data_IF_073760502044
#
_entry.id   IF_073760502044
#
_cell.length_a   1.000
_cell.length_b   1.000
_cell.length_c   1.000
_cell.angle_alpha   90.00
_cell.angle_beta   90.00
_cell.angle_gamma   90.00
#
_symmetry.space_group_name_H-M   'P 1'
#
loop_
_entity.id
_entity.type
_entity.pdbx_description
1 polymer ?
#
# COMPACT_ATOMS: atom_id res chain seq x y z
N UNK A 1 -7.41 27.57 6.55
CA UNK A 1 -6.33 26.29 6.04
C UNK A 1 -7.30 25.59 5.63
N UNK A 2 -8.62 25.72 4.98
CA UNK A 2 -9.76 24.80 4.44
C UNK A 2 -9.91 26.01 3.14
N UNK A 3 -8.77 26.87 2.12
CA UNK A 3 -9.36 27.88 1.59
C UNK A 3 -10.14 27.29 0.28
N UNK A 4 -9.89 25.98 0.01
CA UNK A 4 -10.93 25.25 -0.96
C UNK A 4 -11.01 23.84 -0.31
N UNK A 5 -12.43 23.14 -0.28
CA UNK A 5 -12.65 21.70 -0.25
C UNK A 5 -13.09 21.13 -1.41
N UNK A 6 -12.46 20.43 -2.37
CA UNK A 6 -13.78 20.34 -3.41
C UNK A 6 -14.50 18.80 -2.90
N UNK A 7 -14.02 17.80 -2.77
CA UNK A 7 -14.91 16.16 -2.67
C UNK A 7 -15.09 16.71 -1.42
N UNK A 8 -16.34 16.50 -0.79
CA UNK A 8 -16.44 16.42 0.88
C UNK A 8 -17.75 15.05 0.54
N UNK A 9 -17.69 14.70 1.75
CA UNK A 9 -18.55 13.54 2.48
C UNK A 9 -19.57 14.68 3.03
N UNK A 10 -20.76 14.42 2.13
CA UNK A 10 -21.58 14.73 2.96
C UNK A 10 -22.32 14.23 3.74
N UNK A 11 -22.77 13.14 3.66
CA UNK A 11 -24.12 12.34 4.51
C UNK A 11 -24.07 10.79 4.18
N UNK A 12 -24.84 9.91 5.41
CA UNK A 12 -24.80 8.64 5.02
C UNK A 12 -26.70 8.71 5.00
N UNK A 13 -27.00 7.60 3.96
CA UNK A 13 -28.15 7.53 3.88
C UNK A 13 -28.29 6.18 4.11
N UNK A 14 -29.76 5.64 4.73
CA UNK A 14 -30.01 4.30 5.27
C UNK A 14 -30.85 3.76 3.92
N UNK A 15 -31.45 4.36 3.05
CA UNK A 15 -32.56 4.02 2.47
C UNK A 15 -31.68 3.65 1.12
N UNK A 16 -32.79 1.99 0.50
CA UNK A 16 -32.27 1.04 1.09
C UNK A 16 -31.85 0.09 0.88
N UNK A 17 -30.63 0.25 0.40
CA UNK A 17 -28.90 0.27 0.41
C UNK A 17 -28.63 1.19 1.20
N UNK A 18 -27.66 0.98 2.68
CA UNK A 18 -26.64 1.84 2.73
C UNK A 18 -25.58 2.86 2.17
N UNK A 19 -25.94 3.75 2.20
CA UNK A 19 -24.56 4.36 1.43
C UNK A 19 -24.46 5.56 2.05
N UNK A 20 -22.77 5.80 1.54
CA UNK A 20 -22.45 7.35 2.01
C UNK A 20 -22.67 8.12 0.15
N UNK A 21 -22.99 9.65 0.75
CA UNK A 21 -23.08 10.23 -0.27
C UNK A 21 -21.58 11.50 -0.36
N UNK A 22 -21.05 12.12 -1.54
CA UNK A 22 -19.96 12.30 -1.81
C UNK A 22 -20.79 13.77 -2.52
N UNK A 23 -19.99 14.66 -2.06
CA UNK A 23 -20.18 16.48 -3.17
C UNK A 23 -19.12 16.85 -3.32
N UNK A 24 -18.85 17.22 -4.84
CA UNK A 24 -17.84 18.09 -5.41
C UNK A 24 -18.82 19.77 -5.61
N UNK A 25 -17.70 20.59 -4.72
CA UNK A 25 -18.65 21.70 -4.48
C UNK A 25 -18.52 22.53 -5.06
N UNK A 26 -17.71 22.63 -5.92
CA UNK A 26 -17.22 23.92 -7.46
C UNK A 26 -18.58 23.35 -8.44
N UNK A 27 -18.82 21.84 -8.79
CA UNK A 27 -19.41 21.40 -9.38
C UNK A 27 -21.06 21.97 -8.83
N UNK A 28 -21.57 21.94 -7.53
CA UNK A 28 -22.62 22.38 -6.84
C UNK A 28 -22.86 23.65 -6.68
N UNK A 29 -22.10 24.49 -6.70
CA UNK A 29 -21.78 25.92 -7.12
C UNK A 29 -22.27 26.76 -8.79
N UNK A 30 -21.77 25.66 -9.85
CA UNK A 30 -21.98 25.52 -11.44
C UNK A 30 -23.63 25.17 -11.22
N UNK A 31 -24.29 24.07 -10.48
CA UNK A 31 -25.48 23.81 -10.72
C UNK A 31 -26.23 24.41 -10.35
N UNK A 32 -26.31 25.31 -9.24
CA UNK A 32 -26.97 26.32 -8.68
C UNK A 32 -27.01 27.68 -9.39
N UNK A 33 -25.56 28.27 -10.47
CA UNK A 33 -25.70 28.80 -11.16
C UNK A 33 -26.75 28.65 -12.95
N UNK A 34 -26.40 27.62 -13.41
CA UNK A 34 -27.39 26.26 -13.81
C UNK A 34 -28.86 26.90 -14.05
N UNK A 35 -28.72 26.53 -12.44
CA UNK A 35 -30.35 26.21 -11.95
C UNK A 35 -31.03 27.98 -11.95
N UNK A 36 -30.40 28.91 -11.50
CA UNK A 36 -30.55 30.40 -11.36
C UNK A 36 -30.91 31.24 -12.73
N UNK A 37 -30.24 30.52 -14.05
CA UNK A 37 -30.41 30.96 -15.39
C UNK A 37 -31.75 30.40 -16.18
N UNK A 38 -32.15 28.94 -15.70
CA UNK A 38 -33.22 28.18 -16.06
C UNK A 38 -34.73 28.54 -15.79
N UNK A 39 -34.61 29.85 -15.14
CA UNK A 39 -36.23 30.06 -14.69
C UNK A 39 -37.12 28.89 -14.32
N UNK A 40 -36.76 28.08 -13.44
CA UNK A 40 -37.43 26.90 -12.70
C UNK A 40 -38.04 25.81 -13.74
N UNK A 41 -37.87 25.44 -15.22
CA UNK A 41 -37.85 24.95 -15.94
C UNK A 41 -37.14 23.97 -15.88
N UNK A 42 -37.25 22.31 -15.26
CA UNK A 42 -36.45 21.60 -15.48
C UNK A 42 -34.91 21.17 -15.13
N UNK A 43 -34.35 20.86 -14.24
CA UNK A 43 -32.70 20.65 -13.53
C UNK A 43 -32.08 19.59 -14.45
N UNK A 44 -32.88 18.95 -15.96
CA UNK A 44 -32.60 17.70 -16.43
C UNK A 44 -31.21 18.26 -17.48
N UNK A 45 -30.94 19.33 -17.35
CA UNK A 45 -29.41 19.92 -18.28
C UNK A 45 -28.17 20.44 -17.17
N UNK A 46 -28.53 20.48 -15.53
CA UNK A 46 -27.60 21.01 -14.78
C UNK A 46 -26.56 19.94 -14.61
N UNK A 47 -25.29 19.76 -14.83
CA UNK A 47 -24.61 18.34 -14.46
C UNK A 47 -24.63 17.88 -13.23
N UNK A 48 -23.89 16.91 -12.74
CA UNK A 48 -24.03 16.50 -12.01
C UNK A 48 -22.91 16.72 -10.66
N UNK A 49 -23.51 16.34 -9.71
CA UNK A 49 -22.53 17.52 -8.15
C UNK A 49 -22.56 16.49 -7.14
N UNK A 50 -23.20 15.40 -7.11
CA UNK A 50 -23.54 14.52 -5.70
C UNK A 50 -23.13 13.01 -6.48
N UNK A 51 -22.77 12.17 -5.94
CA UNK A 51 -22.19 10.92 -6.05
C UNK A 51 -22.22 10.08 -4.90
N UNK A 52 -22.73 8.92 -5.06
CA UNK A 52 -23.20 7.68 -3.93
C UNK A 52 -22.55 6.60 -3.83
N UNK A 53 -22.03 6.08 -3.09
CA UNK A 53 -21.38 4.53 -3.10
C UNK A 53 -21.95 3.73 -1.87
N UNK A 54 -22.30 2.39 -2.15
CA UNK A 54 -23.23 1.46 -1.01
C UNK A 54 -21.80 1.57 -0.22
N UNK A 55 -22.26 0.77 1.02
CA UNK A 55 -21.78 0.80 2.08
C UNK A 55 -20.71 -0.83 1.62
N UNK A 56 -19.24 -0.79 1.83
CA UNK A 56 -18.64 -2.25 2.25
C UNK A 56 -18.35 -3.06 2.90
N UNK A 57 -18.24 -4.14 2.68
CA UNK A 57 -18.22 -4.73 4.36
C UNK A 57 -16.77 -4.68 4.51
N UNK A 58 -16.59 -4.54 6.00
CA UNK A 58 -15.26 -4.26 6.89
C UNK A 58 -14.24 -5.36 6.35
N UNK A 59 -14.48 -7.17 6.59
CA UNK A 59 -13.96 -7.96 6.18
C UNK A 59 -13.70 -8.29 4.55
N UNK A 60 -15.09 -7.37 4.15
CA UNK A 60 -14.50 -7.31 2.76
C UNK A 60 -13.12 -6.21 2.11
N UNK A 61 -13.18 -5.17 2.79
CA UNK A 61 -11.82 -4.00 2.57
C UNK A 61 -10.78 -5.38 2.84
N UNK A 62 -10.63 -6.05 4.22
CA UNK A 62 -9.68 -6.22 4.63
C UNK A 62 -9.17 -7.42 3.51
N UNK A 63 -10.06 -8.17 3.23
CA UNK A 63 -9.54 -8.95 1.95
C UNK A 63 -9.39 -8.40 0.97
N UNK A 64 -9.56 -7.60 0.33
CA UNK A 64 -8.93 -6.43 -0.84
C UNK A 64 -7.65 -5.84 -0.36
N UNK A 65 -7.30 -5.21 0.63
CA UNK A 65 -5.94 -5.15 1.08
C UNK A 65 -5.07 -6.46 1.54
N UNK A 66 -5.64 -7.61 1.52
CA UNK A 66 -4.92 -8.89 1.67
C UNK A 66 -4.41 -9.00 0.28
N UNK A 67 -5.38 -9.01 -0.97
CA UNK A 67 -4.76 -9.10 -1.79
C UNK A 67 -4.20 -8.26 -2.75
N UNK A 68 -4.76 -6.71 -1.72
CA UNK A 68 -3.15 -6.01 -2.29
C UNK A 68 -1.67 -6.20 -1.82
N UNK A 69 -1.52 -6.52 -0.70
CA UNK A 69 -0.16 -7.23 -0.41
C UNK A 69 -0.07 -8.21 -0.97
N UNK A 70 -0.55 -9.43 -1.22
CA UNK A 70 -0.63 -10.46 -2.20
C UNK A 70 0.48 -10.12 -3.48
N UNK A 71 -0.77 -9.20 -4.33
CA UNK A 71 -0.20 -8.78 -5.45
C UNK A 71 1.21 -7.99 -5.48
N UNK A 72 1.77 -7.57 -4.22
CA UNK A 72 2.89 -7.01 -4.26
C UNK A 72 4.02 -7.70 -3.55
N UNK A 73 3.68 -8.38 -2.62
CA UNK A 73 4.50 -9.77 -2.23
C UNK A 73 5.04 -10.63 -3.57
N UNK A 74 4.34 -11.16 -4.49
CA UNK A 74 4.39 -12.01 -5.74
C UNK A 74 5.15 -11.24 -6.49
N UNK A 75 4.92 -9.57 -6.96
CA UNK A 75 6.09 -8.91 -7.30
C UNK A 75 7.44 -8.82 -6.92
N UNK A 76 7.26 -8.64 -5.44
CA UNK A 76 8.54 -8.27 -5.27
C UNK A 76 9.73 -9.76 -5.23
N UNK A 77 9.27 -10.62 -4.45
CA UNK A 77 9.33 -12.42 -4.92
C UNK A 77 9.95 -12.95 -6.17
N UNK A 78 9.15 -12.25 -7.33
CA UNK A 78 9.30 -12.46 -8.60
C UNK A 78 10.41 -12.09 -8.93
N UNK A 79 10.61 -10.21 -9.08
CA UNK A 79 11.29 -9.46 -9.14
C UNK A 79 13.23 -9.95 -8.66
N UNK A 80 13.01 -10.81 -7.30
CA UNK A 80 14.44 -10.85 -6.93
C UNK A 80 15.15 -12.16 -7.58
N UNK A 81 13.86 -13.15 -7.56
CA UNK A 81 14.12 -14.65 -8.12
C UNK A 81 14.61 -14.63 -10.00
N UNK A 82 13.56 -13.83 -10.20
CA UNK A 82 14.00 -13.67 -12.08
C UNK A 82 15.92 -13.58 -11.80
N UNK A 83 16.03 -12.09 -10.87
CA UNK A 83 17.45 -11.76 -11.01
C UNK A 83 18.98 -12.97 -10.95
N UNK A 84 18.17 -12.92 -9.77
CA UNK A 84 18.86 -14.28 -9.14
C UNK A 84 19.39 -15.66 -9.65
N UNK A 85 18.38 -16.22 -10.75
CA UNK A 85 18.17 -17.46 -11.24
C UNK A 85 19.26 -16.66 -12.63
N UNK A 86 18.99 -15.84 -13.07
CA UNK A 86 19.56 -14.94 -14.09
C UNK A 86 20.98 -15.16 -14.50
N UNK A 87 21.42 -14.46 -13.25
CA UNK A 87 22.87 -14.02 -12.46
C UNK A 87 23.66 -15.78 -12.65
N UNK A 88 22.75 -16.17 -11.88
CA UNK A 88 23.42 -17.71 -11.53
C UNK A 88 23.33 -18.79 -12.81
N UNK A 89 22.46 -18.73 -14.28
CA UNK A 89 22.32 -18.93 -15.49
C UNK A 89 23.95 -19.71 -16.03
N UNK A 90 23.79 -21.07 -16.35
CA UNK A 90 22.72 -22.03 -16.34
C UNK A 90 22.59 -22.87 -15.57
N UNK A 91 23.48 -23.00 -14.41
CA UNK A 91 22.61 -23.64 -12.59
C UNK A 91 21.49 -23.54 -12.62
N UNK A 92 21.28 -22.13 -12.15
CA UNK A 92 19.52 -21.90 -11.85
C UNK A 92 18.76 -22.23 -12.30
N UNK A 93 19.20 -21.93 -13.71
CA UNK A 93 18.05 -22.21 -14.80
C UNK A 93 17.47 -24.06 -14.71
N UNK A 94 18.46 -24.55 -14.45
CA UNK A 94 18.47 -26.17 -14.47
C UNK A 94 17.87 -26.51 -13.45
N UNK A 95 18.15 -25.96 -11.89
CA UNK A 95 17.46 -26.60 -10.91
C UNK A 95 16.27 -25.78 -10.66
N UNK A 96 16.20 -24.86 -10.59
CA UNK A 96 15.18 -23.90 -10.18
C UNK A 96 14.40 -23.49 -11.58
N UNK A 97 14.38 -23.72 -12.46
CA UNK A 97 13.44 -23.76 -13.78
C UNK A 97 13.13 -25.32 -13.98
N UNK A 98 13.79 -26.05 -14.12
CA UNK A 98 12.93 -27.45 -13.86
C UNK A 98 12.24 -28.05 -12.71
N UNK A 99 12.13 -27.56 -11.54
CA UNK A 99 11.60 -27.81 -10.49
C UNK A 99 10.84 -26.99 -9.54
N UNK A 100 9.64 -26.91 -9.50
CA UNK A 100 8.75 -25.91 -8.63
C UNK A 100 9.95 -26.09 -7.08
N UNK A 101 10.14 -25.06 -6.75
CA UNK A 101 10.65 -24.99 -4.87
C UNK A 101 9.45 -23.79 -4.34
N UNK A 102 8.60 -23.54 -4.57
CA UNK A 102 7.91 -22.82 -3.92
C UNK A 102 7.40 -23.17 -2.61
N UNK A 103 7.36 -22.34 -1.42
CA UNK A 103 7.18 -22.88 -0.10
C UNK A 103 5.68 -22.97 -0.39
N UNK A 104 5.17 -23.15 -1.25
CA UNK A 104 3.30 -23.01 -0.68
C UNK A 104 2.64 -22.15 -0.35
N UNK A 105 2.83 -21.07 0.68
CA UNK A 105 2.25 -19.63 1.26
C UNK A 105 2.26 -18.21 0.27
N UNK A 106 1.33 -18.50 -0.28
CA UNK A 106 1.21 -17.58 -1.72
C UNK A 106 -0.02 -16.59 -1.00
N UNK A 107 -0.21 -16.43 -0.16
CA UNK A 107 -1.52 -15.44 0.50
C UNK A 107 -0.36 -14.25 1.54
N UNK A 108 -0.48 -13.16 1.54
CA UNK A 108 0.25 -12.47 2.30
C UNK A 108 -0.78 -12.78 3.72
N UNK A 109 -0.17 -11.94 4.81
CA UNK A 109 -1.02 -11.49 5.71
C UNK A 109 -2.13 -10.88 5.68
N UNK A 110 -3.42 -11.02 6.50
CA UNK A 110 -4.33 -9.90 6.32
C UNK A 110 -3.81 -8.85 7.15
N UNK A 111 -4.37 -7.46 6.56
CA UNK A 111 -4.00 -6.12 7.34
C UNK A 111 -4.95 -5.82 8.29
N UNK A 112 -3.82 -5.44 9.39
CA UNK A 112 -4.81 -4.72 10.75
C UNK A 112 -5.80 -3.29 10.08
N UNK A 113 -6.92 -3.05 10.50
CA UNK A 113 -7.54 -1.83 10.03
C UNK A 113 -7.37 -0.98 11.26
N UNK A 114 -6.59 -0.18 10.25
CA UNK A 114 -5.87 0.90 11.24
C UNK A 114 -6.00 2.03 10.17
N UNK A 115 -6.56 3.32 11.20
CA UNK A 115 -7.13 4.44 10.69
C UNK A 115 -5.63 5.25 10.43
N UNK A 116 -5.42 5.44 9.74
CA UNK A 116 -4.42 6.82 8.68
C UNK A 116 -5.15 8.04 9.13
N UNK A 117 -4.59 8.99 10.15
CA UNK A 117 -4.68 9.70 10.16
C UNK A 117 -2.99 10.90 10.34
N UNK A 118 -3.00 11.82 9.50
CA UNK A 118 -1.71 12.39 9.13
C UNK A 118 -1.83 13.84 9.26
N UNK A 119 -0.61 14.26 9.60
CA UNK A 119 -0.69 15.50 10.12
C UNK A 119 -1.08 16.93 9.09
N UNK A 120 -1.59 16.47 7.57
CA UNK A 120 -1.64 17.39 6.39
C UNK A 120 -3.33 17.17 6.53
N UNK A 121 -4.03 16.24 7.41
CA UNK A 121 -5.84 16.22 7.24
C UNK A 121 -6.43 17.22 8.44
N UNK A 122 -5.50 17.96 9.14
CA UNK A 122 -6.54 19.12 9.94
C UNK A 122 -5.67 20.25 10.05
N UNK A 123 -5.99 21.27 10.67
CA UNK A 123 -5.43 22.69 11.11
C UNK A 123 -4.46 22.69 11.37
N UNK A 124 -3.38 23.69 11.47
CA UNK A 124 -2.19 23.95 11.65
C UNK A 124 -2.35 23.97 13.18
N UNK A 125 -3.55 24.75 13.73
CA UNK A 125 -4.08 24.77 15.05
C UNK A 125 -4.34 23.56 15.94
N UNK A 126 -4.29 22.37 15.73
CA UNK A 126 -4.26 21.00 16.06
C UNK A 126 -3.54 19.89 15.80
N UNK A 127 -2.07 20.28 14.92
CA UNK A 127 -1.27 19.69 14.61
C UNK A 127 -0.45 18.77 16.09
N UNK A 128 0.04 18.22 16.48
CA UNK A 128 0.49 17.82 17.85
C UNK A 128 -0.39 17.58 18.79
N UNK A 129 -1.47 17.33 18.37
CA UNK A 129 -2.80 17.34 19.43
C UNK A 129 -3.92 16.13 18.74
N UNK A 130 -3.98 16.01 17.75
CA UNK A 130 -4.47 14.31 17.14
C UNK A 130 -3.14 13.51 16.91
N UNK A 131 -2.60 12.51 17.39
CA UNK A 131 -1.89 11.93 16.90
C UNK A 131 -1.93 11.67 15.58
N UNK A 132 -0.75 11.50 15.13
CA UNK A 132 -0.30 11.16 13.75
C UNK A 132 0.08 9.72 13.68
N UNK A 133 -1.25 8.91 12.49
CA UNK A 133 -0.76 7.71 12.29
C UNK A 133 -0.63 7.35 10.94
N UNK A 134 0.43 7.09 10.40
CA UNK A 134 0.47 6.75 8.95
C UNK A 134 -0.21 5.28 8.18
N UNK A 135 -0.28 5.20 6.99
CA UNK A 135 -0.96 4.19 6.65
C UNK A 135 -0.32 2.98 7.59
N UNK A 136 -1.02 1.37 7.68
CA UNK A 136 -0.38 -0.15 7.87
C UNK A 136 -0.79 -1.05 6.74
N UNK A 137 -0.04 -0.49 5.67
CA UNK A 137 -0.28 -1.44 4.54
C UNK A 137 0.62 -2.32 4.47
N UNK A 138 1.55 -2.44 4.98
CA UNK A 138 2.82 -3.70 5.26
C UNK A 138 2.78 -3.90 3.93
N UNK A 139 3.27 -3.44 2.92
CA UNK A 139 3.85 -3.69 1.51
C UNK A 139 5.20 -4.38 1.73
N UNK A 140 5.58 -5.78 1.85
CA UNK A 140 6.58 -6.07 2.00
C UNK A 140 6.52 -7.65 2.35
N UNK A 141 6.95 -8.24 2.05
CA UNK A 141 7.33 -9.67 2.03
C UNK A 141 6.63 -9.99 4.01
N UNK A 142 6.08 -10.75 4.17
CA UNK A 142 5.46 -11.85 5.53
C UNK A 142 6.53 -12.29 5.94
N UNK A 143 7.60 -12.86 5.13
CA UNK A 143 8.14 -13.85 5.44
C UNK A 143 9.53 -13.50 4.23
N UNK A 144 10.64 -13.38 4.65
CA UNK A 144 11.68 -13.63 3.68
C UNK A 144 12.78 -14.78 4.15
N UNK A 145 12.72 -15.82 2.68
CA UNK A 145 13.18 -17.27 2.91
C UNK A 145 14.51 -17.39 1.35
N UNK A 146 14.94 -18.53 1.76
CA UNK A 146 16.13 -18.64 0.90
C UNK A 146 15.19 -19.78 -0.04
N UNK A 147 13.66 -19.65 -0.15
CA UNK A 147 13.24 -20.46 -1.15
C UNK A 147 12.05 -19.37 -1.85
N UNK A 148 11.75 -19.38 -2.93
CA UNK A 148 10.34 -18.91 -3.45
C UNK A 148 9.64 -19.17 -2.95
N UNK A 149 8.60 -17.84 -2.48
CA UNK A 149 7.35 -18.29 -2.55
C UNK A 149 6.40 -17.76 -3.28
N UNK A 150 6.84 -17.74 -4.65
CA UNK A 150 6.24 -17.76 -6.15
C UNK A 150 6.60 -18.84 -6.87
N UNK A 151 5.67 -19.66 -7.33
CA UNK A 151 5.73 -20.89 -7.96
C UNK A 151 6.89 -20.64 -9.48
N UNK A 152 7.87 -21.61 -9.77
CA UNK A 152 8.83 -21.45 -10.72
C UNK A 152 8.61 -20.47 -11.83
N UNK A 153 7.44 -21.30 -12.78
CA UNK A 153 6.69 -20.53 -13.85
C UNK A 153 6.85 -18.95 -13.48
N UNK A 154 6.91 -18.42 -12.95
CA UNK A 154 6.30 -16.76 -12.19
C UNK A 154 7.51 -15.69 -12.84
N UNK A 155 9.05 -16.69 -12.30
CA UNK A 155 10.11 -15.78 -12.31
C UNK A 155 10.51 -16.84 -13.65
N UNK A 156 10.68 -17.82 -13.89
CA UNK A 156 11.64 -18.67 -15.20
C UNK A 156 10.90 -18.08 -15.93
N UNK A 157 9.85 -17.96 -16.39
CA UNK A 157 9.02 -17.79 -17.85
C UNK A 157 9.88 -18.37 -18.82
N UNK A 158 10.35 -17.70 -20.04
CA UNK A 158 11.04 -18.48 -20.96
C UNK A 158 12.48 -18.27 -20.97
N UNK A 159 13.09 -18.23 -20.02
CA UNK A 159 14.67 -17.87 -19.59
C UNK A 159 15.14 -19.16 -20.20
N UNK A 160 15.41 -19.00 -21.34
CA UNK A 160 16.54 -20.28 -21.79
C UNK A 160 17.94 -20.28 -20.89
N UNK A 161 19.10 -21.50 -21.27
CA UNK A 161 20.12 -21.41 -20.76
C UNK A 161 21.27 -20.77 -21.60
N UNK A 162 21.85 -19.77 -20.55
CA UNK A 162 22.79 -18.63 -20.91
C UNK A 162 24.11 -19.27 -20.52
N UNK A 163 25.51 -19.80 -21.23
CA UNK A 163 26.47 -20.47 -21.01
C UNK A 163 27.64 -19.72 -20.40
N UNK A 164 27.40 -18.49 -21.04
CA UNK A 164 28.74 -17.67 -21.16
C UNK A 164 29.49 -17.60 -19.36
N UNK A 165 30.57 -17.66 -19.77
CA UNK A 165 31.32 -17.58 -18.49
C UNK A 165 31.53 -16.83 -17.95
N UNK A 166 31.15 -16.82 -16.61
CA UNK A 166 31.26 -15.15 -15.60
C UNK A 166 32.26 -15.94 -14.87
N UNK A 167 33.06 -16.92 -14.20
CA UNK A 167 33.93 -17.25 -13.48
C UNK A 167 34.30 -18.38 -13.85
N UNK A 168 35.96 -18.05 -13.31
CA UNK A 168 37.33 -18.67 -13.54
C UNK A 168 37.58 -19.27 -12.23
N UNK A 169 37.44 -21.07 -11.71
CA UNK A 169 37.85 -21.03 -10.22
C UNK A 169 39.37 -20.58 -10.67
N UNK A 170 39.42 -20.71 -8.76
CA UNK A 170 40.61 -20.70 -8.18
C UNK A 170 41.14 -22.12 -8.12
N UNK A 171 42.50 -22.37 -7.40
CA UNK A 171 42.75 -23.71 -7.08
C UNK A 171 43.44 -23.66 -6.05
N UNK A 172 43.74 -23.98 -4.65
CA UNK A 172 44.58 -24.22 -4.26
C UNK A 172 45.04 -26.14 -3.35
N UNK A 173 46.60 -26.22 -3.39
CA UNK A 173 47.40 -27.66 -3.85
C UNK A 173 47.54 -27.46 -1.93
N UNK A 174 47.44 -28.56 -1.25
CA UNK A 174 47.44 -29.16 0.66
C UNK A 174 48.54 -30.20 0.61
N UNK A 175 49.15 -29.99 1.82
CA UNK A 175 49.72 -31.65 1.66
C UNK A 175 49.20 -31.36 3.39
N UNK A 176 48.90 -32.81 3.61
CA UNK A 176 47.97 -32.16 5.44
C UNK A 176 47.00 -30.96 5.37
N UNK A 177 47.95 -30.45 6.45
CA UNK A 177 47.32 -29.12 6.99
C UNK A 177 47.92 -28.38 6.29
N UNK A 178 49.21 -28.23 5.58
CA UNK A 178 49.93 -27.29 5.21
C UNK A 178 49.30 -26.63 3.82
N UNK A 179 49.16 -25.39 3.65
CA UNK A 179 49.34 -25.21 2.35
C UNK A 179 50.29 -24.89 1.62
N UNK A 180 50.62 -25.68 0.08
CA UNK A 180 51.80 -25.55 -0.85
C UNK A 180 51.76 -24.38 -1.01
N UNK A 181 50.91 -24.30 -2.01
CA UNK A 181 50.75 -23.12 -3.05
C UNK A 181 49.37 -22.59 -3.88
N UNK A 182 48.51 -21.14 -4.31
CA UNK A 182 47.48 -21.02 -4.73
C UNK A 182 47.90 -21.00 -5.88
N UNK A 183 46.81 -21.02 -7.23
CA UNK A 183 46.33 -20.38 -8.41
C UNK A 183 45.10 -19.83 -8.04
N UNK A 184 45.52 -18.42 -7.73
CA UNK A 184 44.47 -17.68 -7.09
C UNK A 184 44.49 -15.99 -8.07
N UNK A 185 43.36 -15.91 -8.10
CA UNK A 185 43.04 -14.12 -8.71
C UNK A 185 43.33 -13.13 -7.77
N UNK A 186 42.93 -11.98 -8.14
CA UNK A 186 43.17 -10.92 -7.02
C UNK A 186 41.92 -10.30 -5.88
N UNK A 187 39.90 -10.96 -6.35
CA UNK A 187 39.37 -10.56 -6.17
C UNK A 187 38.55 -11.77 -5.03
N UNK A 188 38.69 -11.90 -3.92
CA UNK A 188 38.13 -12.59 -2.81
C UNK A 188 36.61 -12.79 -3.09
N UNK A 189 36.60 -13.95 -2.19
CA UNK A 189 34.74 -14.55 -2.53
C UNK A 189 34.55 -14.34 -1.29
N UNK A 190 33.17 -14.71 -1.19
CA UNK A 190 32.71 -14.14 0.28
C UNK A 190 33.36 -15.28 1.73
N UNK A 191 33.87 -16.22 0.89
CA UNK A 191 33.98 -17.26 1.49
C UNK A 191 36.17 -17.51 1.45
N UNK A 192 36.50 -16.94 3.12
CA UNK A 192 37.79 -16.81 2.71
C UNK A 192 38.74 -18.38 2.62
N UNK A 193 37.87 -19.71 3.19
CA UNK A 193 38.59 -20.73 2.88
C UNK A 193 39.26 -20.95 1.32
N UNK A 194 38.02 -20.36 0.54
CA UNK A 194 37.31 -20.84 -0.71
C UNK A 194 38.70 -19.77 -1.54
N UNK A 195 39.18 -20.75 -2.81
CA UNK A 195 40.45 -19.97 -3.82
C UNK A 195 39.50 -18.80 -4.21
N UNK A 196 40.34 -17.54 -4.01
CA UNK A 196 40.11 -16.61 -4.99
C UNK A 196 39.87 -17.04 -6.64
N UNK A 197 38.73 -16.58 -7.73
CA UNK A 197 38.88 -16.84 -8.58
C UNK A 197 39.91 -16.31 -9.21
N UNK A 198 40.62 -17.44 -10.66
CA UNK A 198 41.02 -16.36 -11.20
C UNK A 198 40.59 -15.00 -11.97
N UNK A 199 39.27 -14.94 -12.32
CA UNK A 199 38.77 -14.38 -13.22
C UNK A 199 37.67 -14.03 -12.63
N UNK A 200 36.94 -13.15 -12.55
CA UNK A 200 35.17 -12.83 -12.55
C UNK A 200 34.81 -11.61 -13.38
N UNK A 201 33.67 -11.84 -14.25
CA UNK A 201 33.38 -10.99 -15.03
C UNK A 201 32.22 -10.16 -14.43
N UNK A 202 32.36 -9.24 -13.53
CA UNK A 202 31.34 -8.35 -13.10
C UNK A 202 30.26 -7.93 -14.36
N UNK A 203 30.91 -7.34 -15.39
CA UNK A 203 30.79 -6.59 -16.45
C UNK A 203 29.12 -7.51 -17.23
N UNK A 204 29.88 -9.02 -16.89
CA UNK A 204 28.89 -9.58 -17.73
C UNK A 204 27.68 -9.98 -16.12
N UNK A 205 27.83 -10.11 -15.13
CA UNK A 205 27.02 -10.37 -14.19
C UNK A 205 25.66 -9.02 -13.89
N UNK A 206 26.62 -7.62 -13.79
CA UNK A 206 25.98 -6.25 -13.98
C UNK A 206 24.60 -6.60 -15.12
N UNK A 207 25.23 -7.17 -16.17
CA UNK A 207 24.52 -7.45 -17.56
C UNK A 207 23.31 -8.18 -17.04
N UNK A 208 23.81 -9.43 -16.92
CA UNK A 208 22.10 -10.17 -16.61
C UNK A 208 21.30 -9.71 -15.80
N UNK A 209 21.55 -9.16 -14.61
CA UNK A 209 20.95 -7.99 -13.28
C UNK A 209 20.08 -7.64 -14.36
N UNK A 210 20.34 -6.36 -14.59
CA UNK A 210 20.00 -5.45 -15.48
C UNK A 210 18.70 -6.00 -16.18
N UNK A 211 19.24 -6.93 -17.46
CA UNK A 211 18.15 -7.52 -18.36
C UNK A 211 17.47 -8.19 -17.34
N UNK A 212 17.43 -8.45 -16.26
CA UNK A 212 16.39 -9.54 -15.48
C UNK A 212 15.38 -8.18 -14.52
N UNK A 213 15.99 -7.30 -14.28
CA UNK A 213 15.66 -6.12 -13.63
C UNK A 213 14.13 -5.29 -14.96
N UNK A 214 15.25 -5.28 -15.85
CA UNK A 214 14.40 -4.30 -17.28
C UNK A 214 13.10 -5.45 -17.86
N UNK A 215 13.29 -6.45 -18.08
CA UNK A 215 12.23 -7.54 -18.22
C UNK A 215 11.15 -7.57 -16.88
N UNK A 216 11.98 -7.26 -16.16
CA UNK A 216 10.53 -7.84 -14.69
C UNK A 216 10.01 -6.55 -14.30
N UNK A 217 10.50 -5.34 -15.01
CA UNK A 217 9.80 -4.36 -14.84
C UNK A 217 8.87 -3.98 -15.52
N UNK A 218 9.05 -4.68 -17.16
CA UNK A 218 7.43 -4.48 -17.97
C UNK A 218 6.54 -5.39 -17.83
N UNK A 219 7.18 -6.89 -17.69
CA UNK A 219 6.01 -7.84 -17.46
C UNK A 219 5.29 -7.82 -15.98
N UNK A 220 5.99 -8.02 -15.03
CA UNK A 220 5.69 -7.94 -13.63
C UNK A 220 5.23 -6.88 -13.18
N UNK A 221 5.04 -5.97 -13.90
CA UNK A 221 4.58 -4.60 -13.04
C UNK A 221 2.95 -4.53 -14.01
N UNK A 222 3.04 -4.81 -15.22
CA UNK A 222 1.50 -5.18 -16.04
C UNK A 222 1.14 -6.48 -14.88
N UNK A 223 1.47 -7.41 -14.87
CA UNK A 223 1.05 -8.64 -14.46
C UNK A 223 0.23 -8.10 -12.55
N UNK A 224 1.26 -7.32 -12.02
CA UNK A 224 0.57 -6.57 -10.58
C UNK A 224 -0.33 -5.53 -11.05
N UNK A 225 -0.29 -4.66 -11.73
CA UNK A 225 -0.97 -3.74 -12.11
C UNK A 225 -2.62 -4.75 -12.55
N UNK A 226 -2.95 -5.70 -12.89
CA UNK A 226 -3.45 -6.22 -13.79
C UNK A 226 -4.66 -7.47 -11.79
N UNK A 227 -3.20 -7.84 -11.23
CA UNK A 227 -3.62 -8.26 -9.63
C UNK A 227 -4.58 -7.00 -9.08
N UNK A 228 -3.65 -5.77 -8.90
CA UNK A 228 -4.33 -4.79 -8.54
C UNK A 228 -5.68 -4.40 -9.22
N UNK A 229 -6.03 -4.30 -10.24
CA UNK A 229 -7.39 -4.06 -10.77
C UNK A 229 -8.21 -4.81 -10.21
N UNK A 230 -8.21 -6.15 -10.77
CA UNK A 230 -8.85 -7.52 -9.82
C UNK A 230 -9.37 -7.53 -8.72
N UNK A 231 -8.36 -6.69 -7.67
CA UNK A 231 -8.47 -6.99 -6.28
C UNK A 231 -9.66 -5.78 -5.91
N UNK A 232 -9.18 -4.77 -6.37
CA UNK A 232 -10.10 -3.46 -6.47
C UNK A 232 -11.54 -3.18 -7.63
N UNK A 233 -11.57 -4.94 -7.94
CA UNK A 233 -13.30 -4.91 -8.40
C UNK A 233 -13.96 -4.45 -7.77
N UNK A 234 -15.10 -4.10 -7.92
CA UNK A 234 -16.57 -4.12 -7.35
C UNK A 234 -17.05 -5.54 -7.59
N UNK A 235 -17.70 -5.56 -6.29
CA UNK A 235 -18.51 -7.31 -5.85
C UNK A 235 -19.92 -6.50 -5.54
N UNK A 236 -20.71 -7.48 -4.69
CA UNK A 236 -21.78 -7.67 -4.15
C UNK A 236 -21.10 -6.89 -2.55
N UNK A 237 -20.37 -7.15 -2.19
CA UNK A 237 -19.47 -6.76 -0.70
C UNK A 237 -18.81 -5.58 -0.56
N UNK A 238 -17.97 -5.17 -1.65
CA UNK A 238 -17.54 -4.10 -2.09
C UNK A 238 -17.60 -3.44 -2.80
N UNK A 239 -18.05 -2.24 -3.21
CA UNK A 239 -18.45 -1.07 -3.74
C UNK A 239 -17.68 0.40 -3.91
N UNK A 240 -16.78 -0.05 -4.35
CA UNK A 240 -15.29 1.00 -4.85
C UNK A 240 -16.17 2.36 -5.93
N UNK A 241 -15.56 3.39 -5.21
CA UNK A 241 -15.76 4.53 -6.37
C UNK A 241 -14.45 5.11 -6.82
N UNK A 242 -14.44 4.51 -8.34
CA UNK A 242 -13.11 5.44 -8.70
C UNK A 242 -13.04 7.08 -9.01
N UNK A 243 -12.22 7.27 -8.99
CA UNK A 243 -11.95 8.91 -8.86
C UNK A 243 -11.22 9.12 -10.01
N UNK A 244 -11.08 10.37 -10.69
CA UNK A 244 -10.78 10.18 -12.57
C UNK A 244 -9.17 10.29 -12.97
N UNK A 245 -8.48 11.00 -11.37
CA UNK A 245 -6.94 11.10 -11.41
C UNK A 245 -6.15 10.45 -11.51
N UNK A 246 -5.05 10.16 -12.10
CA UNK A 246 -3.68 9.35 -12.30
C UNK A 246 -3.24 8.95 -11.05
N UNK A 247 -3.12 10.15 -10.00
CA UNK A 247 -2.71 9.50 -8.33
C UNK A 247 -4.03 9.59 -7.41
N UNK A 248 -5.13 9.73 -8.20
CA UNK A 248 -6.41 9.82 -7.85
C UNK A 248 -6.69 8.55 -6.90
N UNK A 249 -7.47 8.67 -5.37
CA UNK A 249 -7.90 7.55 -4.69
C UNK A 249 -8.64 6.66 -5.08
N UNK A 250 -9.00 5.04 -5.21
CA UNK A 250 -10.30 4.72 -5.28
C UNK A 250 -10.57 4.88 -3.70
N UNK A 251 -11.96 5.17 -3.77
CA UNK A 251 -12.92 5.53 -2.39
C UNK A 251 -13.64 4.47 -2.21
N UNK A 252 -13.74 3.54 -1.32
CA UNK A 252 -15.26 2.41 -0.85
C UNK A 252 -15.51 2.66 1.09
N UNK A 253 -16.81 3.51 0.61
CA UNK A 253 -17.15 3.57 2.35
C UNK A 253 -17.27 2.24 3.04
N UNK A 254 -17.47 2.21 3.98
CA UNK A 254 -16.95 1.26 4.96
C UNK A 254 -17.82 0.46 5.96
N UNK A 255 -18.44 -0.02 6.29
CA UNK A 255 -19.36 -0.76 7.74
C UNK A 255 -19.09 -1.62 8.53
N UNK A 256 -19.58 -1.56 9.50
CA UNK A 256 -19.66 -2.68 10.22
C UNK A 256 -21.12 -3.36 10.43
N UNK A 257 -21.12 -4.61 9.94
CA UNK A 257 -22.69 -4.74 10.05
C UNK A 257 -23.22 -4.75 11.77
N UNK A 258 -22.62 -5.02 12.85
CA UNK A 258 -22.65 -4.79 14.39
C UNK A 258 -22.57 -3.12 14.69
N UNK A 259 -23.15 -2.39 15.45
CA UNK A 259 -22.64 -1.37 16.05
C UNK A 259 -22.27 -1.01 17.08
N UNK A 260 -21.11 -0.32 17.38
CA UNK A 260 -20.37 -0.41 17.69
C UNK A 260 -19.85 0.73 18.94
N UNK A 261 -20.94 1.06 20.25
CA UNK A 261 -21.26 2.52 20.97
C UNK A 261 -20.01 2.51 22.18
N UNK A 262 -18.60 1.31 22.90
CA UNK A 262 -17.78 1.20 23.47
C UNK A 262 -16.86 2.26 23.20
N UNK A 263 -16.63 2.70 21.85
CA UNK A 263 -15.39 3.49 21.83
C UNK A 263 -15.79 5.36 21.96
N UNK A 264 -16.91 5.36 22.20
CA UNK A 264 -17.51 6.95 22.45
C UNK A 264 -16.95 7.37 23.72
N UNK A 265 -16.82 6.80 24.88
CA UNK A 265 -16.28 7.12 26.09
C UNK A 265 -14.71 7.43 26.34
N UNK A 266 -14.36 6.51 25.48
CA UNK A 266 -12.56 6.55 25.19
C UNK A 266 -12.37 7.58 24.52
N UNK A 267 -13.29 7.88 23.00
CA UNK A 267 -13.06 8.91 21.98
C UNK A 267 -12.88 9.73 22.53
N UNK A 268 -13.97 10.17 23.53
CA UNK A 268 -14.39 11.82 24.39
C UNK A 268 -13.19 11.60 24.82
N UNK A 269 -12.59 10.98 25.71
CA UNK A 269 -11.63 11.21 26.88
C UNK A 269 -10.15 11.75 26.02
N UNK A 270 -10.19 10.72 24.87
CA UNK A 270 -9.23 10.74 24.04
C UNK A 270 -8.86 12.68 23.33
N UNK A 271 -10.22 12.97 22.79
CA UNK A 271 -10.22 13.94 22.19
C UNK A 271 -10.42 15.65 23.67
N UNK A 272 -11.12 15.31 24.70
CA UNK A 272 -11.06 15.94 25.88
C UNK A 272 -9.59 16.15 26.43
N UNK A 273 -9.00 14.90 26.32
CA UNK A 273 -7.26 15.21 27.32
C UNK A 273 -6.85 15.95 25.99
N UNK A 274 -6.42 15.91 24.90
CA UNK A 274 -5.90 16.71 24.05
C UNK A 274 -5.98 18.20 23.88
N UNK A 275 -7.40 17.85 23.94
CA UNK A 275 -7.99 19.61 23.78
C UNK A 275 -7.84 20.24 24.78
N UNK A 276 -7.85 19.72 26.37
CA UNK A 276 -7.98 20.67 27.10
C UNK A 276 -8.48 21.30 27.82
N UNK A 277 -8.74 22.37 28.65
CA UNK A 277 -9.67 23.54 29.03
C UNK A 277 -11.04 22.58 29.47
N UNK A 278 -12.34 23.46 28.68
CA UNK A 278 -13.63 23.31 28.68
C UNK A 278 -13.51 21.46 28.11
N UNK A 279 -13.00 21.47 27.23
CA UNK A 279 -13.04 20.72 26.04
C UNK A 279 -13.65 19.08 26.75
N UNK A 280 -12.24 18.91 28.31
CA UNK A 280 -12.30 18.20 28.88
C UNK A 280 -13.32 17.85 29.89
N UNK A 281 -14.33 18.80 29.60
CA UNK A 281 -15.52 18.32 30.41
C UNK A 281 -16.54 18.18 29.60
N UNK A 282 -16.68 18.71 28.72
CA UNK A 282 -17.57 18.59 27.56
C UNK A 282 -17.60 17.68 26.66
N UNK A 283 -16.77 17.21 25.92
CA UNK A 283 -16.19 16.25 25.36
C UNK A 283 -17.46 15.03 24.74
N UNK A 284 -17.56 14.59 25.92
CA UNK A 284 -18.21 13.17 26.27
C UNK A 284 -19.71 13.83 26.32
N UNK A 285 -19.96 14.87 26.77
CA UNK A 285 -21.94 15.08 26.38
C UNK A 285 -21.80 15.67 25.47
N UNK A 286 -20.98 16.02 24.82
CA UNK A 286 -20.88 16.40 23.47
C UNK A 286 -21.56 15.27 22.26
N UNK A 287 -20.62 14.62 22.67
CA UNK A 287 -20.23 13.26 21.39
C UNK A 287 -21.77 12.45 22.03
N UNK A 288 -21.95 11.88 23.21
CA UNK A 288 -23.54 11.74 23.22
C UNK A 288 -24.71 12.27 23.02
N UNK A 289 -24.46 13.45 22.40
CA UNK A 289 -26.23 14.03 21.92
C UNK A 289 -26.31 13.34 20.31
N UNK A 290 -25.07 12.87 19.56
CA UNK A 290 -25.48 11.95 18.72
C UNK A 290 -26.37 11.01 18.76
N UNK A 291 -26.28 10.25 20.34
CA UNK A 291 -27.02 8.89 20.47
C UNK A 291 -28.81 9.40 20.31
N UNK A 292 -28.68 10.64 21.27
CA UNK A 292 -30.62 11.16 20.61
C UNK A 292 -31.01 11.29 19.11
N UNK A 293 -30.56 11.13 18.07
CA UNK A 293 -30.67 11.27 16.91
C UNK A 293 -29.66 12.30 16.07
N UNK A 294 -30.20 12.09 14.61
CA UNK A 294 -28.56 12.91 13.99
C UNK A 294 -29.27 14.66 14.80
N UNK A 295 -28.41 15.42 15.63
CA UNK A 295 -28.30 16.54 15.93
C UNK A 295 -27.47 17.53 14.49
N UNK A 296 -28.73 18.52 14.44
CA UNK A 296 -28.79 19.36 13.27
C UNK A 296 -27.03 20.48 13.85
N UNK A 297 -26.58 20.00 15.31
CA UNK A 297 -25.27 20.49 15.87
C UNK A 297 -23.82 19.31 15.50
N UNK A 298 -24.52 18.45 14.53
CA UNK A 298 -23.03 17.55 14.31
C UNK A 298 -22.93 17.50 12.78
N UNK A 299 -24.01 18.14 12.24
CA UNK A 299 -24.59 18.05 10.85
C UNK A 299 -23.85 19.55 9.98
N UNK A 300 -22.80 20.12 10.82
CA UNK A 300 -22.36 21.73 10.88
C UNK A 300 -21.77 21.75 9.40
N UNK A 301 -21.83 21.55 8.40
CA UNK A 301 -20.65 21.74 7.65
C UNK A 301 -21.23 21.74 6.25
N UNK A 302 -22.79 21.37 6.31
CA UNK A 302 -23.64 21.85 4.81
C UNK A 302 -23.53 22.63 3.97
N UNK A 303 -22.54 23.61 4.08
CA UNK A 303 -22.03 25.05 2.81
C UNK A 303 -22.88 25.66 2.14
N UNK A 304 -22.64 26.85 1.77
CA UNK A 304 -21.64 27.67 1.65
C UNK A 304 -20.75 28.80 2.10
N UNK A 305 -19.48 28.81 1.86
CA UNK A 305 -18.81 30.25 1.91
C UNK A 305 -18.57 30.27 3.32
N UNK A 306 -17.11 30.45 3.70
CA UNK A 306 -16.12 30.60 4.68
C UNK A 306 -16.26 31.51 5.32
N UNK A 307 -16.51 31.96 6.56
CA UNK A 307 -16.31 32.20 8.19
C UNK A 307 -17.23 31.65 8.68
N UNK A 308 -16.52 29.90 9.51
CA UNK A 308 -17.39 29.67 10.71
C UNK A 308 -18.73 28.78 10.19
N UNK A 309 -18.39 28.33 8.63
CA UNK A 309 -19.44 27.61 7.94
C UNK A 309 -21.48 27.32 8.39
N UNK A 310 -21.90 28.06 9.48
CA UNK A 310 -23.25 27.95 9.80
C UNK A 310 -24.03 28.85 9.43
N UNK A 311 -23.52 30.69 9.54
CA UNK A 311 -24.75 31.42 9.72
C UNK A 311 -25.79 31.14 10.93
N UNK A 312 -25.76 30.46 11.68
CA UNK A 312 -25.97 30.49 12.98
C UNK A 312 -25.12 29.95 14.06
N UNK A 313 -25.16 30.15 15.22
CA UNK A 313 -24.60 30.19 16.64
C UNK A 313 -24.11 29.09 16.59
N UNK A 314 -23.11 28.06 16.31
CA UNK A 314 -22.39 26.85 17.01
C UNK A 314 -21.59 27.59 18.51
N UNK A 315 -21.69 26.93 19.26
CA UNK A 315 -20.80 27.34 20.11
C UNK A 315 -19.40 27.47 20.29
N UNK A 316 -18.74 28.58 20.04
CA UNK A 316 -17.42 28.78 19.41
C UNK A 316 -16.10 27.51 20.00
N UNK A 317 -15.72 26.81 18.64
CA UNK A 317 -14.33 25.68 19.44
C UNK A 317 -15.07 24.55 19.05
N UNK A 318 -16.26 24.32 18.78
CA UNK A 318 -16.89 22.62 18.88
C UNK A 318 -16.22 22.10 17.30
N UNK A 319 -15.93 22.73 16.30
CA UNK A 319 -15.03 22.32 15.14
C UNK A 319 -14.05 21.49 15.73
N UNK A 320 -13.37 21.73 16.55
CA UNK A 320 -12.12 20.48 17.36
C UNK A 320 -12.91 19.22 17.63
N UNK A 321 -13.91 18.87 18.35
CA UNK A 321 -14.11 17.82 18.20
C UNK A 321 -14.73 17.10 17.13
N UNK A 322 -15.37 17.73 16.05
CA UNK A 322 -15.71 17.55 14.50
C UNK A 322 -14.20 17.27 14.23
N UNK A 323 -12.75 17.41 14.38
CA UNK A 323 -11.53 16.83 13.69
C UNK A 323 -11.45 15.79 14.14
N UNK A 324 -11.41 15.54 15.84
CA UNK A 324 -11.23 14.34 16.22
C UNK A 324 -11.89 12.72 16.08
N UNK A 325 -13.08 13.30 15.05
CA UNK A 325 -13.64 12.35 14.64
C UNK A 325 -13.52 11.46 13.37
N UNK A 326 -12.13 12.10 12.99
CA UNK A 326 -11.04 11.19 12.48
C UNK A 326 -10.36 10.13 13.30
N UNK A 327 -10.84 9.90 14.27
CA UNK A 327 -10.03 8.78 15.11
C UNK A 327 -11.13 7.84 15.57
N UNK A 328 -12.26 8.35 15.11
CA UNK A 328 -13.62 6.90 15.34
C UNK A 328 -13.68 5.92 14.50
N UNK A 329 -13.22 4.64 15.06
CA UNK A 329 -13.80 3.64 14.54
C UNK A 329 -14.76 3.64 13.34
N UNK A 330 -14.07 2.33 12.65
CA UNK A 330 -15.40 1.94 12.05
C UNK A 330 -16.29 1.52 12.24
N UNK A 331 -17.42 1.33 12.22
CA UNK A 331 -18.79 1.14 12.99
C UNK A 331 -19.94 0.88 11.64
N UNK A 332 -21.33 0.67 12.27
CA UNK A 332 -22.72 0.76 11.22
C UNK A 332 -23.16 2.18 10.73
N UNK A 333 -23.62 1.75 9.36
CA UNK A 333 -24.32 3.13 9.09
C UNK A 333 -25.18 4.21 9.71
N UNK A 334 -25.92 3.06 10.89
CA UNK A 334 -26.80 3.94 11.42
C UNK A 334 -25.88 4.69 12.31
N UNK A 335 -24.95 4.31 12.75
CA UNK A 335 -23.94 4.80 13.71
C UNK A 335 -23.31 6.40 12.75
N UNK A 336 -22.78 6.43 12.03
CA UNK A 336 -22.40 7.06 10.46
C UNK A 336 -23.57 8.25 10.96
N UNK A 337 -24.77 7.82 10.39
CA UNK A 337 -25.94 8.50 10.30
C UNK A 337 -26.10 9.93 11.64
N UNK A 338 -25.79 9.01 12.63
CA UNK A 338 -25.92 9.81 13.91
C UNK A 338 -24.89 10.59 14.21
N UNK A 339 -23.69 10.33 13.91
CA UNK A 339 -22.37 11.05 14.31
C UNK A 339 -22.49 11.62 13.46
N UNK A 340 -22.48 12.11 12.25
CA UNK A 340 -22.00 12.66 11.05
C UNK A 340 -20.76 12.80 10.70
N UNK A 341 -20.56 11.12 10.34
CA UNK A 341 -18.92 10.39 9.91
C UNK A 341 -19.25 9.42 9.18
N UNK A 342 -18.24 9.29 8.51
CA UNK A 342 -18.22 7.51 8.17
C UNK A 342 -16.62 7.57 7.97
N UNK A 343 -16.50 6.19 7.77
CA UNK A 343 -14.98 5.32 7.13
C UNK A 343 -15.04 5.17 5.81
N UNK A 344 -13.70 5.17 5.18
CA UNK A 344 -13.32 4.88 3.74
C UNK A 344 -12.28 3.97 3.77
N UNK A 345 -12.28 3.02 3.25
CA UNK A 345 -11.00 2.49 2.36
C UNK A 345 -10.16 2.95 1.10
N UNK A 346 -9.20 3.71 1.09
CA UNK A 346 -8.60 4.34 0.44
C UNK A 346 -7.60 3.18 -0.30
N UNK A 347 -7.67 3.42 -1.48
CA UNK A 347 -6.15 2.85 -2.26
C UNK A 347 -5.97 3.69 -3.51
N UNK A 348 -4.42 3.99 -3.86
CA UNK A 348 -3.79 4.79 -4.61
C UNK A 348 -2.30 4.12 -4.59
N UNK A 349 -1.79 5.05 -6.14
CA UNK A 349 -1.00 4.07 -6.61
C UNK A 349 0.03 5.37 -6.22
N UNK A 350 1.20 5.13 -5.90
CA UNK A 350 2.48 5.83 -5.84
C UNK A 350 3.57 5.23 -6.37
N UNK A 351 4.26 5.66 -7.11
CA UNK A 351 5.43 5.95 -8.45
C UNK A 351 6.46 7.14 -7.73
N UNK A 352 7.35 5.90 -7.30
CA UNK A 352 8.94 6.17 -6.67
C UNK A 352 9.63 5.35 -6.93
N UNK A 353 10.76 5.66 -7.16
CA UNK A 353 12.41 4.90 -6.94
C UNK A 353 12.79 4.28 -5.91
N UNK A 354 12.99 2.87 -5.90
CA UNK A 354 13.11 2.50 -4.22
C UNK A 354 14.18 1.46 -4.35
N UNK A 355 14.66 0.51 -3.83
CA UNK A 355 15.60 -0.45 -3.74
C UNK A 355 14.79 -1.85 -3.03
N UNK A 356 14.32 -2.50 -4.10
CA UNK A 356 13.63 -4.11 -3.12
C UNK A 356 14.51 -4.74 -2.72
N UNK A 357 14.67 -5.65 -1.50
CA UNK A 357 13.62 -5.15 -0.58
C UNK A 357 13.64 -3.86 0.32
N UNK A 358 12.45 -3.08 0.06
CA UNK A 358 12.47 -2.20 0.82
C UNK A 358 13.00 -1.91 2.83
N UNK A 359 12.34 -3.45 3.11
CA UNK A 359 12.80 -3.42 4.66
C UNK A 359 13.79 -3.96 4.66
N UNK A 360 15.21 -2.98 5.47
CA UNK A 360 16.13 -3.09 5.75
C UNK A 360 16.91 -4.17 6.33
N UNK A 361 15.72 -5.09 7.39
CA UNK A 361 16.78 -6.13 7.80
C UNK A 361 16.21 -7.33 6.58
N UNK A 362 15.56 -7.04 5.71
CA UNK A 362 15.74 -8.47 4.78
C UNK A 362 16.78 -7.98 3.95
N UNK A 363 17.52 -7.41 3.60
CA UNK A 363 18.53 -6.90 2.61
C UNK A 363 19.45 -7.88 2.31
N UNK A 364 20.21 -8.23 3.41
CA UNK A 364 21.52 -9.63 3.55
C UNK A 364 20.71 -10.90 2.98
N UNK A 365 19.29 -11.00 3.46
CA UNK A 365 18.35 -12.33 2.48
C UNK A 365 18.32 -12.23 1.23
N UNK A 366 18.46 -10.80 0.70
CA UNK A 366 18.20 -10.52 -0.79
C UNK A 366 19.60 -10.05 -1.37
N UNK A 367 20.65 -10.57 -0.95
CA UNK A 367 21.79 -9.55 -2.07
C UNK A 367 21.76 -10.46 -3.41
N UNK A 368 22.58 -9.76 -4.45
CA UNK A 368 22.88 -10.35 -5.55
C UNK A 368 23.92 -11.14 -5.58
N UNK A 369 24.15 -12.48 -5.51
CA UNK A 369 24.94 -13.32 -5.21
C UNK A 369 25.34 -14.57 -6.23
N UNK A 370 26.09 -14.38 -6.68
CA UNK A 370 26.52 -16.06 -7.80
C UNK A 370 27.06 -16.67 -7.03
N UNK A 371 26.71 -17.57 -6.91
CA UNK A 371 26.76 -19.49 -6.54
C UNK A 371 28.05 -19.66 -7.13
N UNK A 372 29.49 -19.63 -6.62
CA UNK A 372 30.99 -20.12 -7.27
C UNK A 372 31.39 -21.02 -6.71
N UNK A 373 32.28 -21.69 -7.11
CA UNK A 373 32.92 -23.17 -6.19
C UNK A 373 34.18 -22.77 -6.89
N UNK A 374 35.75 -22.36 -5.90
CA UNK A 374 36.35 -22.75 -6.32
C UNK A 374 37.59 -24.19 -5.56
N UNK A 375 38.55 -25.15 -5.55
CA UNK A 375 38.78 -26.20 -5.45
C UNK A 375 39.80 -26.22 -4.68
N UNK A 376 40.49 -27.17 -3.51
CA UNK A 376 41.08 -27.45 -2.72
C UNK A 376 41.52 -29.05 -2.88
N UNK A 377 43.12 -28.77 -3.75
CA UNK A 377 43.39 -30.36 -3.70
C UNK A 377 44.45 -30.60 -2.49
N UNK A 378 44.50 -32.03 -2.13
CA UNK A 378 45.18 -32.63 -0.92
C UNK A 378 45.77 -33.94 -1.19
N UNK A 379 46.99 -33.56 -1.44
CA UNK A 379 48.04 -34.85 -1.59
C UNK A 379 47.78 -35.65 -0.77
N UNK A 380 48.33 -37.04 -0.72
CA UNK A 380 48.38 -37.46 -2.54
C UNK A 380 47.07 -37.65 -3.04
N UNK A 381 45.82 -36.95 -2.76
CA UNK A 381 44.88 -37.43 -3.37
C UNK A 381 44.90 -36.62 -4.50
N UNK A 382 44.67 -36.85 -5.84
CA UNK A 382 44.57 -35.67 -6.67
C UNK A 382 43.52 -34.91 -7.13
N UNK A 383 42.54 -35.59 -6.54
CA UNK A 383 40.73 -35.19 -6.57
C UNK A 383 40.52 -33.87 -6.02
N UNK A 384 40.27 -32.51 -7.08
CA UNK A 384 39.71 -31.50 -6.26
C UNK A 384 38.50 -31.55 -5.20
N UNK A 385 38.68 -30.71 -4.28
CA UNK A 385 37.53 -30.74 -3.01
C UNK A 385 36.95 -29.50 -3.47
N UNK A 386 35.48 -29.07 -3.99
CA UNK A 386 35.34 -27.93 -4.28
C UNK A 386 34.63 -27.41 -3.33
N UNK A 387 35.01 -25.80 -2.98
CA UNK A 387 34.29 -25.39 -1.99
C UNK A 387 33.69 -24.34 -2.35
N UNK A 388 32.70 -23.67 -1.67
CA UNK A 388 31.54 -22.72 -2.36
C UNK A 388 32.35 -21.28 -1.72
N UNK A 389 32.63 -20.84 -3.15
CA UNK A 389 33.03 -19.51 -3.39
C UNK A 389 32.20 -18.21 -3.41
N UNK A 390 31.33 -18.15 -2.81
CA UNK A 390 30.16 -17.27 -3.51
C UNK A 390 30.56 -15.90 -3.65
N UNK A 391 29.73 -14.90 -5.16
CA UNK A 391 30.79 -13.69 -5.55
C UNK A 391 29.24 -13.15 -5.45
N UNK A 392 29.29 -11.62 -3.77
CA UNK A 392 29.08 -10.77 -4.22
C UNK A 392 29.03 -9.88 -5.08
N UNK A 393 27.68 -9.15 -5.77
CA UNK A 393 28.16 -8.11 -6.68
C UNK A 393 27.49 -6.78 -6.03
N UNK A 394 28.82 -5.89 -5.99
CA UNK A 394 28.60 -5.01 -4.62
C UNK A 394 27.37 -3.85 -5.20
N UNK A 395 26.92 -3.59 -6.66
CA UNK A 395 26.35 -2.57 -7.23
C UNK A 395 25.17 -2.96 -6.41
N UNK A 396 24.67 -4.19 -6.19
CA UNK A 396 23.03 -4.55 -5.92
C UNK A 396 23.20 -5.30 -4.61
N UNK A 397 24.35 -4.92 -3.74
CA UNK A 397 23.91 -4.82 -2.28
C UNK A 397 22.94 -4.09 -1.67
N UNK A 398 22.63 -3.08 -1.59
CA UNK A 398 21.67 -2.16 -1.00
C UNK A 398 19.78 -2.81 -1.36
N UNK A 399 19.96 -3.49 -2.28
CA UNK A 399 19.15 -4.08 -2.80
C UNK A 399 18.64 -3.48 -4.73
N UNK A 400 17.57 -4.17 -5.12
CA UNK A 400 17.35 -4.38 -6.49
C UNK A 400 16.56 -3.10 -7.17
N UNK A 401 16.96 -2.00 -7.90
CA UNK A 401 16.01 -0.95 -7.97
C UNK A 401 14.99 -1.16 -9.00
N UNK A 402 13.91 -0.68 -8.83
CA UNK A 402 12.35 -0.33 -8.87
C UNK A 402 11.85 0.74 -8.87
N UNK A 403 11.14 1.08 -9.89
CA UNK A 403 10.84 2.24 -10.52
C UNK A 403 9.28 2.43 -10.95
N UNK A 404 8.45 1.33 -10.71
CA UNK A 404 7.20 0.97 -11.67
C UNK A 404 5.50 1.51 -9.97
N UNK A 405 4.58 1.36 -10.25
CA UNK A 405 3.44 1.88 -9.08
C UNK A 405 3.56 0.88 -8.38
N UNK A 406 3.57 1.61 -7.11
CA UNK A 406 2.82 0.61 -5.70
C UNK A 406 1.47 0.82 -5.10
N UNK A 407 0.63 0.25 -5.13
CA UNK A 407 -0.40 0.55 -4.84
C UNK A 407 -0.63 0.55 -3.36
N UNK A 408 -0.87 1.52 -2.65
CA UNK A 408 -0.76 1.35 -0.83
C UNK A 408 -2.41 1.60 -0.65
N UNK A 409 -2.71 1.38 0.54
CA UNK A 409 -3.74 1.64 0.90
C UNK A 409 -4.15 1.77 2.37
N UNK A 410 -5.29 2.34 2.54
CA UNK A 410 -5.67 2.89 4.43
C UNK A 410 -6.87 2.95 4.22
N UNK A 411 -7.24 3.02 5.84
CA UNK A 411 -8.48 3.36 6.28
C UNK A 411 -8.31 4.66 6.29
N UNK A 412 -9.49 5.20 6.66
CA UNK A 412 -9.90 6.73 7.08
C UNK A 412 -11.03 7.28 7.59
N UNK A 413 -10.85 7.81 8.29
CA UNK A 413 -12.40 8.70 9.41
C UNK A 413 -12.58 9.67 8.81
N UNK A 414 -13.78 10.40 8.22
CA UNK A 414 -14.22 11.46 7.69
C UNK A 414 -15.24 12.06 8.21
N UNK A 415 -15.55 13.79 8.93
CA UNK A 415 -16.27 13.87 9.58
C UNK A 415 -17.28 14.73 8.18
N UNK A 416 -18.66 14.63 8.56
CA UNK A 416 -19.40 14.94 7.39
C UNK A 416 -19.00 17.04 6.85
N UNK A 417 -19.24 17.11 6.06
CA UNK A 417 -18.46 17.86 5.10
C UNK A 417 -17.41 18.48 5.08
N UNK A 418 -16.43 17.53 5.88
CA UNK A 418 -15.03 17.13 5.31
C UNK A 418 -14.27 16.68 4.02
N UNK A 419 -13.32 17.16 3.14
CA UNK A 419 -12.51 16.86 1.95
C UNK A 419 -11.91 15.38 2.25
N UNK A 420 -12.60 14.48 1.92
CA UNK A 420 -12.09 13.25 1.35
C UNK A 420 -10.44 12.98 1.09
N UNK A 421 -9.86 12.79 1.86
CA UNK A 421 -8.32 12.62 1.52
C UNK A 421 -7.94 12.14 -0.06
N UNK A 422 -7.11 12.49 -0.27
CA UNK A 422 -6.38 11.98 -1.63
C UNK A 422 -7.25 11.71 -2.98
N UNK A 423 -8.53 12.58 -2.99
CA UNK A 423 -9.44 12.69 -3.80
C UNK A 423 -9.46 13.98 -4.95
N UNK A 424 -9.43 14.03 -5.83
CA UNK A 424 -9.59 15.34 -6.58
C UNK A 424 -10.59 15.00 -8.37
N UNK A 425 -11.11 16.18 -8.62
CA UNK A 425 -12.07 15.51 -9.79
C UNK A 425 -13.08 14.74 -9.43
N UNK A 426 -13.67 14.37 -10.51
CA UNK A 426 -15.19 13.95 -10.44
C UNK A 426 -15.13 12.09 -10.70
N UNK A 427 -15.71 11.52 -9.49
CA UNK A 427 -15.79 9.90 -9.66
C UNK A 427 -16.00 9.56 -11.21
N UNK A 428 -15.48 8.64 -11.80
CA UNK A 428 -15.54 8.14 -13.38
C UNK A 428 -16.96 6.99 -12.94
N UNK A 429 -17.33 6.52 -12.20
CA UNK A 429 -18.80 5.77 -11.68
C UNK A 429 -19.83 6.75 -11.11
N UNK A 430 -20.96 6.13 -10.55
CA UNK A 430 -21.89 6.60 -9.73
C UNK A 430 -22.91 5.31 -9.09
N UNK A 431 -22.90 5.09 -8.13
CA UNK A 431 -24.16 4.13 -7.59
C UNK A 431 -25.68 4.81 -7.96
N UNK A 432 -25.77 5.68 -8.39
CA UNK A 432 -27.18 6.33 -7.99
C UNK A 432 -28.32 5.09 -8.06
N UNK A 433 -27.94 4.73 -9.38
CA UNK A 433 -28.90 3.44 -9.74
C UNK A 433 -29.62 2.26 -8.90
N UNK A 434 -28.20 2.15 -8.24
CA UNK A 434 -28.65 1.20 -6.99
C UNK A 434 -29.04 1.69 -5.27
N UNK A 435 -28.97 2.95 -5.75
CA UNK A 435 -29.22 3.36 -4.13
C UNK A 435 -30.42 4.09 -3.81
N UNK A 436 -30.95 4.19 -5.37
CA UNK A 436 -32.20 5.54 -5.11
C UNK A 436 -33.25 4.53 -4.70
#
# INVERSE_FOLDING_TARGET
MYRHRNNIYSQTSLTPVPHARFLNVDAFQKFKQCQAKGKGKESSGCGTYEFTAPYSLDSETVRVGQALRTAWQRLEDRYYWRALVRLNNPLMNLTHCALDWSGGDHQAQAPAVVLNTDNGMFPARLVGKIPSQPPDDRLKMDRYSLLPTVANGDYCGKLAPDPSLIYLPGTCIWIGSSKLFCIEGDKPSLNPLAPAPLGFRFDLADARIQKATGEAQTEYAADYLRDVVQALAPNGKFSPLPWSGLNDAIVAPVMKLQPDLTFLQSKAQEAGQALGGVFRATAYAYYLQGLSGPSAALRVHTLPINKDVLGTPNPPGVWKLEEFKRRFPLNNPAMYERFGYTTLFEAWNEVRPRLLPEEASAKPLRQMIYLAVGNNVFLPSPFPVPTPAPMLIPKYSPGLPYAGPQTRFAWVSVAEGYEVPRVKGQPTADYRVVTR
#
